data_IF_012862785166
#
_entry.id   IF_012862785166
#
_cell.length_a   1.000
_cell.length_b   1.000
_cell.length_c   1.000
_cell.angle_alpha   90.00
_cell.angle_beta   90.00
_cell.angle_gamma   90.00
#
_symmetry.space_group_name_H-M   'P 1'
#
loop_
_entity.id
_entity.type
_entity.pdbx_description
1 polymer ?
#
# COMPACT_ATOMS: atom_id res chain seq x y z
N UNK A 1 17.75 22.26 0.94
CA UNK A 1 17.23 21.54 0.08
C UNK A 1 16.88 20.10 0.64
N UNK A 2 15.58 19.72 0.72
CA UNK A 2 15.40 18.37 1.26
C UNK A 2 15.03 17.51 -0.27
N UNK A 3 16.31 16.93 -0.09
CA UNK A 3 16.64 15.38 -1.14
C UNK A 3 15.54 14.88 -1.03
N UNK A 4 14.12 15.34 -1.89
CA UNK A 4 13.26 14.02 -2.15
C UNK A 4 13.79 13.23 -2.13
N UNK A 5 13.24 11.70 -1.37
CA UNK A 5 13.41 10.89 -1.84
C UNK A 5 12.60 9.70 -1.81
N UNK A 6 12.53 9.04 -3.06
CA UNK A 6 11.57 8.39 -3.59
C UNK A 6 11.88 7.13 -2.86
N UNK A 7 10.97 6.31 -2.69
CA UNK A 7 10.79 4.85 -2.52
C UNK A 7 9.97 3.91 -3.60
N UNK A 8 10.24 2.94 -3.62
CA UNK A 8 9.34 2.06 -4.37
C UNK A 8 8.50 0.63 -3.80
N UNK A 9 7.34 0.50 -3.83
CA UNK A 9 6.60 -1.40 -3.38
C UNK A 9 6.32 -1.45 -4.75
N UNK A 10 6.77 -2.87 -4.81
CA UNK A 10 6.57 -3.58 -5.77
C UNK A 10 4.97 -4.52 -5.61
N UNK A 11 4.15 -4.39 -5.75
CA UNK A 11 2.62 -5.31 -5.14
C UNK A 11 2.55 -6.12 -6.16
N UNK A 12 2.37 -7.28 -5.85
CA UNK A 12 2.10 -8.57 -7.01
C UNK A 12 0.61 -8.79 -7.23
N UNK A 13 0.32 -9.32 -7.88
CA UNK A 13 -0.77 -9.79 -8.30
C UNK A 13 -1.20 -10.97 -8.38
N UNK A 14 -2.33 -11.43 -8.33
CA UNK A 14 -2.72 -12.84 -8.64
C UNK A 14 -2.25 -13.61 -10.02
N UNK A 15 -2.39 -14.73 -9.93
CA UNK A 15 -2.34 -15.57 -11.04
C UNK A 15 -3.07 -15.16 -12.41
N UNK A 16 -4.01 -14.35 -11.98
CA UNK A 16 -5.29 -13.66 -13.01
C UNK A 16 -5.00 -12.30 -13.93
N UNK A 17 -3.97 -11.97 -12.55
CA UNK A 17 -3.56 -10.44 -12.78
C UNK A 17 -4.73 -9.48 -12.02
N UNK A 18 -5.27 -9.59 -11.37
CA UNK A 18 -5.74 -9.07 -10.37
C UNK A 18 -5.00 -8.74 -8.89
N UNK A 19 -5.33 -7.26 -8.54
CA UNK A 19 -4.35 -6.47 -7.37
C UNK A 19 -5.71 -6.59 -6.19
N UNK A 20 -5.26 -6.61 -4.58
CA UNK A 20 -6.02 -6.67 -3.83
C UNK A 20 -5.99 -5.21 -3.34
N UNK A 21 -7.13 -4.95 -3.03
CA UNK A 21 -7.72 -3.66 -2.75
C UNK A 21 -8.27 -3.74 -1.48
N UNK A 22 -8.61 -2.57 -0.59
CA UNK A 22 -8.86 -2.76 1.27
C UNK A 22 -9.49 -1.13 0.94
N UNK A 23 -11.11 -0.93 0.97
CA UNK A 23 -11.47 0.27 1.20
C UNK A 23 -11.04 0.99 2.63
N UNK A 24 -10.53 1.73 2.75
CA UNK A 24 -10.45 2.84 4.22
C UNK A 24 -11.35 2.75 4.67
N UNK A 25 -12.92 2.93 4.62
CA UNK A 25 -13.93 3.56 5.02
C UNK A 25 -14.78 1.91 5.61
N UNK A 26 -15.15 1.26 5.13
CA UNK A 26 -15.79 0.20 5.63
C UNK A 26 -14.79 -1.31 5.72
N UNK A 27 -13.41 -1.08 5.26
CA UNK A 27 -12.40 -2.28 5.37
C UNK A 27 -12.91 -3.70 4.11
N UNK A 28 -13.92 -3.17 3.47
CA UNK A 28 -13.84 -4.41 2.30
C UNK A 28 -12.99 -4.56 1.19
N UNK A 29 -12.53 -5.78 1.51
CA UNK A 29 -11.44 -6.29 0.51
C UNK A 29 -12.31 -6.58 -1.07
N UNK A 30 -11.22 -6.40 -2.07
CA UNK A 30 -11.87 -6.41 -3.62
C UNK A 30 -10.67 -6.64 -4.86
N UNK A 31 -10.98 -7.26 -5.76
CA UNK A 31 -10.06 -6.89 -6.78
C UNK A 31 -10.16 -6.72 -7.64
N UNK A 32 -9.24 -5.90 -8.31
CA UNK A 32 -9.65 -5.76 -9.84
C UNK A 32 -8.42 -5.52 -10.82
N UNK A 33 -8.29 -5.62 -12.57
CA UNK A 33 -7.60 -6.23 -13.29
C UNK A 33 -6.32 -4.95 -13.08
N UNK A 34 -5.19 -5.14 -13.31
CA UNK A 34 -3.68 -4.12 -13.52
C UNK A 34 -4.22 -3.78 -14.55
N UNK A 35 -4.72 -4.12 -15.71
CA UNK A 35 -5.07 -3.24 -16.89
C UNK A 35 -6.55 -2.43 -16.79
N UNK A 36 -6.81 -2.05 -15.89
CA UNK A 36 -7.98 -1.29 -15.42
C UNK A 36 -7.49 -0.42 -14.74
N UNK A 37 -6.08 -0.29 -14.05
CA UNK A 37 -5.78 0.51 -13.05
C UNK A 37 -5.65 1.82 -13.79
N UNK A 38 -5.82 2.79 -13.76
CA UNK A 38 -5.35 4.11 -14.68
C UNK A 38 -3.82 4.41 -14.89
N UNK A 39 -3.16 4.51 -15.77
CA UNK A 39 -1.86 4.81 -15.87
C UNK A 39 -1.08 5.87 -14.72
N UNK A 40 -1.93 7.36 -14.47
CA UNK A 40 -1.49 8.18 -13.31
C UNK A 40 -1.15 7.09 -12.33
N UNK A 41 -1.53 6.04 -11.99
CA UNK A 41 -1.10 5.41 -10.65
C UNK A 41 -2.21 5.52 -9.58
N UNK A 42 -3.07 6.58 -9.90
CA UNK A 42 -4.17 6.47 -8.92
C UNK A 42 -5.54 5.70 -9.23
N UNK A 43 -5.81 4.67 -8.22
CA UNK A 43 -7.03 4.00 -8.32
C UNK A 43 -7.96 4.96 -8.17
N UNK A 44 -8.85 5.20 -8.95
CA UNK A 44 -10.60 5.81 -9.32
C UNK A 44 -10.85 4.86 -9.37
N UNK A 45 -11.55 4.12 -8.09
CA UNK A 45 -12.56 3.15 -8.23
C UNK A 45 -13.36 3.41 -6.85
N UNK A 46 -14.45 2.89 -7.25
CA UNK A 46 -15.94 2.87 -6.30
C UNK A 46 -15.95 1.86 -5.21
N UNK A 47 -15.78 1.81 -4.03
CA UNK A 47 -15.91 0.45 -3.07
C UNK A 47 -17.49 -0.47 -3.35
N UNK A 48 -16.96 -1.31 -3.67
CA UNK A 48 -18.24 -2.36 -4.60
C UNK A 48 -19.63 -2.86 -3.04
N UNK A 49 -18.66 -2.56 -1.32
CA UNK A 49 -19.96 -2.08 -0.86
C UNK A 49 -20.18 -1.17 -0.07
N UNK A 50 -19.35 -0.05 -0.40
CA UNK A 50 -20.04 1.45 0.66
C UNK A 50 -20.64 2.03 -0.77
N UNK A 51 -20.10 2.01 -1.85
CA UNK A 51 -20.67 3.05 -2.98
C UNK A 51 -19.85 4.27 -2.86
N UNK A 52 -18.65 4.52 -1.93
CA UNK A 52 -17.88 5.50 -1.80
C UNK A 52 -16.33 5.75 -2.21
N UNK A 53 -15.58 6.52 -2.98
CA UNK A 53 -14.86 6.90 -3.70
C UNK A 53 -13.56 7.35 -2.06
N UNK A 54 -12.59 7.05 -2.59
CA UNK A 54 -11.41 7.19 -1.43
C UNK A 54 -10.17 7.64 -2.44
N UNK A 55 -9.25 8.27 -1.57
CA UNK A 55 -7.56 8.59 -2.34
C UNK A 55 -6.54 7.89 -2.81
N UNK A 56 -7.11 6.38 -1.41
CA UNK A 56 -6.60 5.17 -2.05
C UNK A 56 -6.94 3.94 -1.08
N UNK A 57 -6.62 2.96 -2.02
CA UNK A 57 -7.22 1.77 -1.69
C UNK A 57 -5.89 0.71 -0.90
N UNK A 58 -5.16 1.31 -0.52
CA UNK A 58 -4.03 0.22 -0.01
C UNK A 58 -4.44 -0.68 1.20
N UNK A 59 -4.21 -2.06 1.16
CA UNK A 59 -4.31 -3.13 1.95
C UNK A 59 -3.15 -2.78 2.98
N UNK A 60 -3.31 -2.92 4.50
CA UNK A 60 -2.80 -2.46 5.32
C UNK A 60 -1.25 -3.13 5.55
N UNK A 61 -1.17 -4.24 4.65
CA UNK A 61 0.48 -4.81 4.47
C UNK A 61 1.37 -4.02 3.84
N UNK A 62 0.95 -2.98 2.74
CA UNK A 62 1.56 -2.21 2.01
C UNK A 62 1.69 -0.51 2.64
N UNK A 63 0.72 -0.32 3.73
CA UNK A 63 1.05 0.97 4.47
C UNK A 63 2.00 0.48 5.56
N UNK A 64 2.23 -0.65 6.10
CA UNK A 64 3.20 -0.94 7.30
C UNK A 64 4.26 -1.50 6.54
N UNK A 65 4.40 -1.81 5.26
CA UNK A 65 5.97 -2.28 4.61
C UNK A 65 6.28 -0.34 4.41
N UNK A 66 5.87 0.22 3.70
CA UNK A 66 5.90 1.58 3.44
C UNK A 66 6.14 2.51 4.73
N UNK A 67 5.79 2.25 6.06
CA UNK A 67 6.49 2.76 6.85
C UNK A 67 7.45 2.34 7.78
N UNK A 68 7.72 0.74 7.59
CA UNK A 68 8.92 0.36 7.82
C UNK A 68 10.08 0.81 6.88
N UNK A 69 10.07 1.08 5.77
CA UNK A 69 11.26 1.29 4.73
C UNK A 69 11.35 2.74 5.19
N UNK A 70 10.29 3.88 5.44
CA UNK A 70 10.92 4.93 5.80
C UNK A 70 11.34 5.66 7.61
N UNK A 71 10.95 4.33 8.25
CA UNK A 71 11.46 4.42 9.36
C UNK A 71 12.88 4.15 9.68
N UNK A 72 13.43 2.92 8.76
CA UNK A 72 14.23 2.63 8.34
C UNK A 72 15.31 3.06 7.82
N UNK A 73 14.91 4.38 6.38
CA UNK A 73 15.64 5.41 6.05
C UNK A 73 15.90 6.85 7.08
N UNK A 74 14.89 7.05 7.76
CA UNK A 74 15.19 7.67 8.78
C UNK A 74 16.19 7.14 9.84
N UNK A 75 15.95 5.90 10.27
CA UNK A 75 17.61 5.15 11.52
C UNK A 75 18.60 5.48 10.85
N UNK A 76 18.46 4.62 9.27
CA UNK A 76 20.12 5.06 9.08
C UNK A 76 20.74 6.46 8.95
N UNK A 77 19.69 7.23 8.48
CA UNK A 77 20.26 9.18 8.26
C UNK A 77 20.93 9.40 9.70
N UNK A 78 19.87 9.35 10.61
CA UNK A 78 20.32 9.12 12.03
C UNK A 78 21.54 8.87 12.96
N UNK A 79 21.82 7.43 12.37
CA UNK A 79 23.05 6.38 12.70
C UNK A 79 24.46 7.09 11.33
N UNK A 80 24.18 7.61 10.58
CA UNK A 80 25.39 7.88 10.41
C UNK A 80 25.99 9.64 10.19
N UNK A 81 24.56 10.13 10.65
CA UNK A 81 25.16 11.71 11.01
C UNK A 81 25.48 11.33 12.66
N UNK A 82 25.46 10.46 13.63
CA UNK A 82 26.06 10.50 14.82
C UNK A 82 27.56 10.01 14.26
N UNK A 83 27.67 8.73 13.56
CA UNK A 83 28.90 8.36 13.14
C UNK A 83 29.79 9.18 12.97
N UNK A 84 29.44 10.44 12.04
CA UNK A 84 30.18 11.25 11.25
C UNK A 84 30.31 12.51 12.34
N UNK A 85 29.89 12.73 13.00
CA UNK A 85 29.76 13.37 14.43
C UNK A 85 30.93 13.16 15.17
N UNK A 86 30.69 11.61 15.75
CA UNK A 86 32.14 11.17 16.57
C UNK A 86 33.44 11.39 15.57
N UNK A 87 33.49 10.64 14.38
CA UNK A 87 34.46 11.17 13.51
C UNK A 87 34.88 12.46 13.30
N UNK A 88 34.45 13.21 13.39
CA UNK A 88 34.74 14.55 13.15
C UNK A 88 35.05 15.56 14.43
N UNK A 89 34.60 15.16 15.92
CA UNK A 89 35.45 15.70 17.04
C UNK A 89 36.41 14.37 17.72
N UNK A 90 36.46 13.38 17.29
CA UNK A 90 37.62 12.45 17.70
C UNK A 90 39.29 12.97 17.76
N UNK A 91 39.58 14.28 16.93
CA UNK A 91 41.15 14.68 17.47
C UNK A 91 40.61 15.87 18.08
N UNK A 92 39.41 16.49 18.23
CA UNK A 92 39.11 17.66 18.95
C UNK A 92 39.68 17.89 20.12
N UNK A 93 40.46 18.32 20.62
CA UNK A 93 40.81 18.76 22.47
C UNK A 93 39.62 19.13 23.02
N UNK A 94 39.23 19.82 22.47
CA UNK A 94 37.90 21.16 23.61
C UNK A 94 36.76 20.44 23.50
N UNK A 95 36.21 19.53 22.63
CA UNK A 95 34.70 18.96 22.38
C UNK A 95 35.09 17.55 22.11
N UNK A 96 34.60 16.39 23.07
CA UNK A 96 34.29 15.55 22.98
C UNK A 96 32.84 14.88 21.88
N UNK A 97 32.43 14.44 21.05
CA UNK A 97 30.96 13.76 20.98
C UNK A 97 31.46 12.20 20.94
N UNK A 98 30.23 11.57 21.82
CA UNK A 98 30.11 9.98 21.91
C UNK A 98 28.90 10.12 21.60
N UNK A 99 27.99 9.31 20.09
CA UNK A 99 27.28 8.67 19.52
C UNK A 99 26.47 8.12 21.13
N UNK A 100 25.18 8.24 20.61
CA UNK A 100 24.30 7.01 21.59
C UNK A 100 24.48 5.68 21.08
N UNK A 101 23.37 4.49 21.19
CA UNK A 101 23.20 3.53 20.56
C UNK A 101 22.41 3.35 19.06
N UNK A 102 23.11 2.58 18.32
CA UNK A 102 22.29 2.57 17.33
C UNK A 102 20.97 2.30 17.11
N UNK A 103 20.31 3.20 16.20
CA UNK A 103 19.13 2.75 16.02
C UNK A 103 18.49 1.53 15.52
N UNK A 104 17.91 0.53 16.14
CA UNK A 104 17.64 -0.70 15.19
C UNK A 104 16.65 -0.47 14.75
N UNK A 105 16.63 -1.39 13.22
CA UNK A 105 15.64 -1.46 11.59
C UNK A 105 14.42 -1.81 12.63
N UNK A 106 13.64 -1.30 11.35
CA UNK A 106 12.31 -2.51 11.47
C UNK A 106 12.49 -3.57 10.33
N UNK A 107 11.64 -4.34 10.36
CA UNK A 107 11.47 -5.58 9.07
C UNK A 107 11.05 -5.04 8.22
N UNK A 108 11.54 -4.85 7.25
CA UNK A 108 10.88 -4.70 5.76
C UNK A 108 10.61 -6.10 4.99
N UNK A 109 9.12 -6.73 5.27
CA UNK A 109 8.41 -7.54 4.94
C UNK A 109 7.82 -7.60 3.36
N UNK A 110 8.28 -8.11 2.52
CA UNK A 110 7.80 -8.19 0.88
C UNK A 110 6.46 -8.35 0.80
N UNK A 111 5.68 -7.76 -0.14
CA UNK A 111 4.28 -7.83 -0.25
C UNK A 111 3.87 -9.69 -1.03
N UNK A 112 3.78 -10.28 -0.15
CA UNK A 112 3.31 -11.25 -0.64
C UNK A 112 1.92 -11.38 -1.44
N UNK A 113 1.98 -12.53 -2.51
CA UNK A 113 0.46 -12.77 -3.43
C UNK A 113 -0.47 -13.10 -2.74
N UNK A 114 -1.66 -12.40 -2.95
CA UNK A 114 -2.64 -12.53 -1.92
C UNK A 114 -3.35 -13.60 -2.57
N UNK A 115 -3.80 -14.60 -1.94
CA UNK A 115 -4.48 -16.03 -2.24
C UNK A 115 -5.54 -15.94 -1.24
N UNK A 116 -6.56 -16.00 -1.42
CA UNK A 116 -8.22 -16.15 -0.78
C UNK A 116 -9.57 -16.39 -2.10
N UNK A 117 -10.20 -16.42 -0.82
CA UNK A 117 -12.00 -16.80 -1.73
C UNK A 117 -12.60 -15.53 -2.08
N UNK A 118 -12.29 -15.46 -3.31
CA UNK A 118 -12.65 -14.43 -4.17
C UNK A 118 -12.96 -14.97 -5.26
N UNK A 119 -14.32 -14.55 -5.58
CA UNK A 119 -15.06 -15.04 -6.46
C UNK A 119 -15.06 -13.96 -7.68
N UNK A 120 -15.21 -13.90 -8.95
CA UNK A 120 -15.03 -13.64 -10.47
C UNK A 120 -16.95 -12.58 -10.40
N UNK A 121 -17.15 -11.40 -10.52
CA UNK A 121 -18.11 -10.84 -10.79
C UNK A 121 -18.10 -10.10 -12.29
N UNK A 122 -18.65 -10.04 -13.24
CA UNK A 122 -18.81 -9.58 -14.29
C UNK A 122 -20.05 -8.33 -14.15
N UNK A 123 -19.38 -7.30 -14.01
CA UNK A 123 -20.59 -5.85 -14.16
C UNK A 123 -20.59 -5.46 -15.33
N UNK A 124 -22.22 -5.31 -15.82
CA UNK A 124 -22.79 -5.25 -17.06
C UNK A 124 -22.50 -4.01 -17.49
N UNK A 125 -22.58 -2.85 -16.62
CA UNK A 125 -22.55 -1.49 -16.90
C UNK A 125 -21.19 -1.28 -17.34
N UNK A 126 -20.10 -1.69 -17.29
CA UNK A 126 -19.28 -0.98 -18.05
C UNK A 126 -18.65 -2.45 -18.61
N UNK A 127 -19.08 -3.77 -18.45
CA UNK A 127 -18.13 -4.65 -19.22
C UNK A 127 -17.06 -5.11 -18.46
N UNK A 128 -16.69 -4.99 -17.56
CA UNK A 128 -15.65 -5.26 -16.30
C UNK A 128 -15.61 -6.19 -15.50
N UNK A 129 -14.33 -6.99 -15.19
CA UNK A 129 -14.28 -8.09 -14.44
C UNK A 129 -13.87 -7.77 -12.97
N UNK A 130 -14.29 -7.69 -11.92
CA UNK A 130 -13.85 -8.09 -10.57
C UNK A 130 -13.81 -9.10 -9.68
N UNK A 131 -12.64 -9.26 -8.57
CA UNK A 131 -13.17 -10.39 -7.90
C UNK A 131 -13.29 -9.66 -6.49
N UNK A 132 -14.62 -10.39 -5.93
CA UNK A 132 -15.74 -10.13 -4.46
C UNK A 132 -15.30 -11.11 -4.17
N UNK A 133 -14.88 -11.09 -2.41
CA UNK A 133 -15.31 -11.81 -1.61
C UNK A 133 -16.83 -12.58 -1.82
N UNK A 134 -17.12 -13.87 -1.73
CA UNK A 134 -17.74 -14.86 -1.59
C UNK A 134 -19.53 -13.83 -0.98
N UNK A 135 -19.44 -13.71 0.38
CA UNK A 135 -20.27 -12.80 0.81
C UNK A 135 -20.84 -11.69 0.08
N UNK A 136 -19.43 -10.63 -0.16
CA UNK A 136 -20.09 -9.51 -1.12
C UNK A 136 -20.62 -9.69 -2.32
N UNK A 137 -20.74 -10.67 -3.08
CA UNK A 137 -21.21 -10.93 -4.53
C UNK A 137 -22.35 -11.09 -4.77
N UNK A 138 -22.93 -12.13 -3.30
CA UNK A 138 -24.32 -12.25 -3.17
C UNK A 138 -25.13 -11.24 -2.47
N UNK A 139 -24.34 -10.48 -1.53
CA UNK A 139 -25.08 -9.34 -0.81
C UNK A 139 -25.65 -8.24 -1.94
N UNK A 140 -24.93 -8.19 -3.16
CA UNK A 140 -24.78 -6.93 -3.94
C UNK A 140 -24.37 -5.55 -3.95
N UNK A 141 -24.14 -4.45 -4.46
CA UNK A 141 -23.62 -3.20 -4.06
C UNK A 141 -23.16 -2.33 -5.35
N UNK A 142 -22.04 -1.99 -5.35
CA UNK A 142 -21.51 -1.27 -6.65
C UNK A 142 -20.88 -1.31 -7.56
N UNK A 143 -21.08 -1.03 -8.53
CA UNK A 143 -19.60 -1.00 -9.95
C UNK A 143 -18.63 -0.47 -9.29
N UNK A 144 -17.29 -0.75 -8.83
CA UNK A 144 -15.95 -0.46 -9.06
C UNK A 144 -15.86 0.85 -9.92
N UNK A 145 -16.34 0.86 -11.20
CA UNK A 145 -15.56 1.75 -12.33
C UNK A 145 -16.50 2.53 -12.24
N UNK A 146 -17.99 2.54 -12.22
CA UNK A 146 -19.15 3.99 -12.01
C UNK A 146 -19.92 3.97 -11.42
N UNK A 147 -20.04 3.20 -10.16
CA UNK A 147 -20.70 3.30 -9.19
C UNK A 147 -22.18 2.87 -8.68
N UNK A 148 -22.59 2.23 -10.39
CA UNK A 148 -23.57 2.08 -10.29
C UNK A 148 -23.76 0.63 -9.48
N UNK A 149 -25.20 1.05 -8.91
CA UNK A 149 -25.88 -0.12 -7.77
C UNK A 149 -26.43 -1.80 -8.71
N UNK A 150 -25.43 -2.55 -8.42
CA UNK A 150 -26.08 -3.82 -9.08
C UNK A 150 -26.87 -4.91 -7.42
N UNK A 151 -27.83 -5.41 -7.69
CA UNK A 151 -28.06 -6.47 -7.12
C UNK A 151 -27.05 -7.91 -6.83
N UNK A 152 -27.32 -8.16 -5.87
CA UNK A 152 -26.63 -9.71 -5.47
C UNK A 152 -26.73 -10.99 -6.87
N UNK A 153 -25.84 -11.47 -6.66
CA UNK A 153 -26.43 -13.32 -7.38
C UNK A 153 -27.14 -14.45 -7.04
#
# INVERSE_FOLDING_TARGET
MLSDKMFEISIPSDNDGFIVLKCPICSEKFMIQIQDVNDDSLIDAWCPKCGLKSDNYLDDDINDLAENIIQNYVADLLNNFSEDMERTFRNNKNIQFKGGKKIDKETEMPIGRKVGDFEEKRYLCCDKVVKLRTISKFEGGYCPFCGELVDGD
#
